data_IF_636308581028
#
_entry.id   IF_636308581028
#
_cell.length_a   1.000
_cell.length_b   1.000
_cell.length_c   1.000
_cell.angle_alpha   90.00
_cell.angle_beta   90.00
_cell.angle_gamma   90.00
#
_symmetry.space_group_name_H-M   'P 1'
#
loop_
_entity.id
_entity.type
_entity.pdbx_description
1 polymer ?
#
# COMPACT_ATOMS: atom_id res chain seq x y z
N UNK A 1 -8.70 -37.66 41.01
CA UNK A 1 -8.87 -37.62 40.89
C UNK A 1 -8.81 -37.03 40.11
N UNK A 2 -8.86 -36.59 40.17
CA UNK A 2 -8.66 -36.26 39.70
C UNK A 2 -8.64 -35.00 39.20
N UNK A 3 -8.77 -34.75 38.59
CA UNK A 3 -8.63 -34.06 37.47
C UNK A 3 -8.38 -33.68 37.40
N UNK A 4 -8.00 -33.56 36.85
CA UNK A 4 -8.33 -32.83 36.59
C UNK A 4 -8.22 -32.31 35.61
N UNK A 5 -8.31 -31.95 35.61
CA UNK A 5 -7.94 -31.77 34.87
C UNK A 5 -7.81 -30.92 34.20
N UNK A 6 -8.07 -31.12 33.75
CA UNK A 6 -7.72 -30.37 33.27
C UNK A 6 -8.43 -29.53 32.39
N UNK A 7 -8.46 -29.39 32.21
CA UNK A 7 -8.37 -28.72 32.11
C UNK A 7 -8.62 -28.31 31.64
N UNK A 8 -8.18 -28.13 31.62
CA UNK A 8 -7.58 -27.33 30.65
C UNK A 8 -7.31 -26.84 30.10
N UNK A 9 -7.25 -26.68 29.56
CA UNK A 9 -7.49 -26.11 28.84
C UNK A 9 -7.76 -25.73 28.32
N UNK A 10 -7.49 -25.48 28.27
CA UNK A 10 -8.09 -24.74 27.53
C UNK A 10 -7.98 -23.92 26.73
N UNK A 11 -7.38 -23.85 26.34
CA UNK A 11 -7.20 -23.05 25.88
C UNK A 11 -7.55 -22.58 25.12
N UNK A 12 -6.91 -21.93 24.95
CA UNK A 12 -7.23 -21.74 23.84
C UNK A 12 -6.88 -20.78 23.35
N UNK A 13 -6.96 -20.46 22.87
CA UNK A 13 -6.76 -20.14 22.61
C UNK A 13 -7.19 -19.87 21.16
N UNK A 14 -6.60 -18.91 21.45
CA UNK A 14 -7.46 -18.46 19.97
C UNK A 14 -6.45 -17.61 19.69
N UNK A 15 -6.13 -17.44 19.07
CA UNK A 15 -5.86 -16.70 18.14
C UNK A 15 -6.23 -15.85 17.49
N UNK A 16 -6.32 -14.91 17.50
CA UNK A 16 -6.73 -14.45 16.85
C UNK A 16 -6.02 -14.19 15.72
N UNK A 17 -6.41 -14.54 14.84
CA UNK A 17 -5.18 -13.90 14.15
C UNK A 17 -6.02 -13.03 12.94
N UNK A 18 -5.41 -11.78 13.33
CA UNK A 18 -6.24 -10.76 12.45
C UNK A 18 -5.90 -11.19 11.11
N UNK A 19 -6.16 -11.23 10.38
CA UNK A 19 -5.79 -11.36 9.06
C UNK A 19 -6.07 -10.03 8.31
N UNK A 20 -4.86 -9.58 8.49
CA UNK A 20 -4.84 -8.32 7.54
C UNK A 20 -4.65 -8.21 6.24
N UNK A 21 -4.88 -7.96 5.65
CA UNK A 21 -4.82 -8.15 3.98
C UNK A 21 -3.88 -7.37 3.95
N UNK A 22 -2.41 -8.10 3.11
CA UNK A 22 -1.17 -7.24 2.75
C UNK A 22 -1.81 -6.71 1.74
N UNK A 23 -2.38 -7.81 0.53
CA UNK A 23 -2.34 -6.89 -0.78
C UNK A 23 -3.82 -6.44 -0.58
N UNK A 24 -4.20 -5.15 -0.72
CA UNK A 24 -5.09 -4.89 -0.74
C UNK A 24 -4.50 -3.72 -0.28
N UNK A 25 -3.76 -2.51 -0.39
CA UNK A 25 -4.18 -1.34 -0.48
C UNK A 25 -4.81 -0.89 -0.92
N UNK A 26 -5.68 -0.20 -0.06
CA UNK A 26 -6.96 0.31 -0.97
C UNK A 26 -6.83 1.63 -1.92
N UNK A 27 -7.73 2.09 -2.35
CA UNK A 27 -7.53 3.14 -3.29
C UNK A 27 -6.74 4.27 -2.13
N UNK A 28 -7.07 4.64 -1.14
CA UNK A 28 -7.05 5.38 -0.05
C UNK A 28 -5.23 5.83 -0.06
N UNK A 29 -5.04 4.73 0.66
CA UNK A 29 -3.60 4.05 0.76
C UNK A 29 -2.47 4.17 -0.39
N UNK A 30 -3.06 3.68 -1.16
CA UNK A 30 -2.09 4.20 -2.78
C UNK A 30 -1.89 5.74 -2.98
N UNK A 31 -3.05 6.31 -2.99
CA UNK A 31 -2.70 7.73 -3.15
C UNK A 31 -1.71 8.34 -2.53
N UNK A 32 -2.68 7.88 -1.23
CA UNK A 32 -1.56 8.97 -0.04
C UNK A 32 -0.17 8.30 -0.03
N UNK A 33 0.10 7.33 -0.69
CA UNK A 33 1.72 6.71 -0.57
C UNK A 33 2.12 7.51 -2.38
N UNK A 34 2.05 7.50 -3.19
CA UNK A 34 1.94 8.05 -4.69
C UNK A 34 2.02 9.83 -4.11
N UNK A 35 0.90 10.30 -3.74
CA UNK A 35 1.45 11.42 -3.31
C UNK A 35 3.09 12.21 -2.73
N UNK A 36 3.32 11.02 -1.80
CA UNK A 36 4.42 11.61 -0.76
C UNK A 36 5.65 10.85 -1.48
N UNK A 37 5.57 9.91 -2.80
CA UNK A 37 6.17 9.70 -3.32
C UNK A 37 6.76 10.74 -4.33
N UNK A 38 5.57 11.65 -5.11
CA UNK A 38 5.90 12.30 -5.83
C UNK A 38 6.66 13.53 -5.07
N UNK A 39 5.93 13.73 -3.52
CA UNK A 39 6.60 15.09 -3.37
C UNK A 39 8.22 15.18 -3.16
N UNK A 40 8.07 13.70 -2.68
CA UNK A 40 9.72 13.72 -2.09
C UNK A 40 11.04 13.85 -3.66
N UNK A 41 10.12 13.66 -4.75
CA UNK A 41 10.58 13.54 -5.92
C UNK A 41 10.93 15.03 -6.24
N UNK A 42 10.00 16.32 -6.02
CA UNK A 42 10.59 17.70 -5.59
C UNK A 42 9.20 17.94 -7.07
N UNK A 43 8.46 16.94 -7.17
CA UNK A 43 7.21 17.35 -8.61
C UNK A 43 5.99 18.08 -7.33
N UNK A 44 5.34 18.89 -9.07
CA UNK A 44 4.12 19.18 -8.03
C UNK A 44 3.08 18.47 -8.39
N UNK A 45 2.29 18.56 -7.66
CA UNK A 45 1.55 17.46 -7.51
C UNK A 45 -0.35 18.11 -6.96
N UNK A 46 0.39 18.83 -5.56
CA UNK A 46 -0.56 18.83 -5.10
C UNK A 46 -1.50 16.88 -3.81
N UNK A 47 -1.72 16.72 -4.74
CA UNK A 47 -2.37 14.82 -4.36
C UNK A 47 -2.60 14.37 -5.51
N UNK A 48 -2.85 13.14 -5.31
CA UNK A 48 -2.96 12.35 -6.28
C UNK A 48 -4.52 11.97 -6.08
N UNK A 49 -5.14 12.05 -6.88
CA UNK A 49 -6.90 12.07 -7.12
C UNK A 49 -7.13 10.84 -7.75
N UNK A 50 -6.35 10.17 -8.77
CA UNK A 50 -6.87 8.89 -9.30
C UNK A 50 -5.33 8.17 -9.75
N UNK A 51 -5.44 7.01 -9.18
CA UNK A 51 -4.28 5.71 -9.45
C UNK A 51 -4.59 4.83 -10.78
N UNK A 52 -4.49 4.30 -11.87
CA UNK A 52 -4.19 3.18 -12.62
C UNK A 52 -3.20 2.28 -12.29
N UNK A 53 -3.54 1.25 -12.19
CA UNK A 53 -2.23 0.43 -11.40
C UNK A 53 -2.39 -0.77 -13.15
N UNK A 54 -0.79 -0.61 -13.78
CA UNK A 54 -0.21 -0.74 -15.24
C UNK A 54 -0.16 -2.66 -14.66
N UNK A 55 0.73 -2.53 -13.65
CA UNK A 55 1.41 -3.69 -13.06
C UNK A 55 1.47 -3.75 -11.93
N UNK A 56 2.37 -4.73 -11.39
CA UNK A 56 2.61 -4.73 -10.11
C UNK A 56 4.13 -3.60 -9.71
N UNK A 57 4.32 -2.37 -8.92
CA UNK A 57 4.85 -1.65 -8.63
C UNK A 57 4.85 -0.67 -9.87
N UNK A 58 3.98 -0.72 -10.85
CA UNK A 58 4.19 0.62 -11.50
C UNK A 58 2.62 1.03 -11.76
N UNK A 59 2.10 2.32 -11.63
CA UNK A 59 1.27 3.10 -11.55
C UNK A 59 1.48 4.10 -12.55
N UNK A 60 0.32 4.61 -12.69
CA UNK A 60 -0.11 5.54 -13.57
C UNK A 60 -0.90 6.74 -12.16
N UNK A 61 -0.47 8.20 -11.95
CA UNK A 61 -1.11 8.99 -10.90
C UNK A 61 -1.46 10.20 -11.55
N UNK A 62 -2.32 10.33 -11.34
CA UNK A 62 -3.35 11.72 -11.32
C UNK A 62 -3.36 12.64 -10.61
N UNK A 63 -3.18 13.91 -10.20
CA UNK A 63 -2.93 14.79 -9.74
C UNK A 63 -4.00 15.75 -9.91
N UNK A 64 -3.92 16.29 -8.34
CA UNK A 64 -5.18 17.07 -8.25
C UNK A 64 -4.82 18.54 -10.10
N UNK A 65 -3.64 18.75 -9.52
CA UNK A 65 -3.42 20.21 -10.02
C UNK A 65 -3.36 19.48 -11.94
N UNK A 66 -3.53 18.43 -12.24
CA UNK A 66 -4.00 18.19 -13.45
C UNK A 66 -2.38 17.68 -13.72
N UNK A 67 -1.45 17.42 -13.84
CA UNK A 67 -0.14 16.63 -13.57
C UNK A 67 -0.47 15.45 -13.30
N UNK A 68 0.41 14.52 -14.38
CA UNK A 68 0.84 13.31 -14.30
C UNK A 68 1.47 12.77 -14.50
N UNK A 69 1.71 11.27 -13.90
CA UNK A 69 3.25 10.59 -13.51
C UNK A 69 3.10 9.45 -13.18
N UNK A 70 4.19 8.85 -14.26
CA UNK A 70 4.24 7.24 -14.15
C UNK A 70 5.34 7.15 -12.54
N UNK A 71 4.75 6.11 -12.18
CA UNK A 71 5.67 5.78 -10.81
C UNK A 71 5.59 4.19 -10.88
N UNK A 72 7.34 4.06 -10.76
CA UNK A 72 7.65 2.32 -10.45
C UNK A 72 8.69 2.16 -10.32
N UNK A 73 8.91 1.23 -9.82
CA UNK A 73 10.30 0.41 -9.79
C UNK A 73 11.21 0.38 -10.80
N UNK A 74 12.22 0.87 -10.53
CA UNK A 74 13.05 0.24 -11.73
C UNK A 74 13.81 -1.46 -11.48
N UNK A 75 14.60 -1.51 -12.43
CA UNK A 75 15.63 -2.59 -12.09
C UNK A 75 16.57 -3.02 -11.02
N UNK A 76 16.82 -1.45 -10.18
CA UNK A 76 17.57 -1.48 -8.97
C UNK A 76 16.73 -1.13 -7.92
N UNK A 77 15.72 -1.38 -8.30
CA UNK A 77 14.53 -1.55 -6.78
C UNK A 77 14.43 -0.18 -6.51
N UNK A 78 14.38 1.11 -7.44
CA UNK A 78 14.30 2.50 -7.08
C UNK A 78 12.87 2.52 -7.43
N UNK A 79 12.39 3.51 -6.69
CA UNK A 79 11.25 4.66 -7.09
C UNK A 79 11.61 5.36 -7.73
N UNK A 80 10.57 5.20 -8.83
CA UNK A 80 11.01 6.14 -10.39
C UNK A 80 9.85 6.80 -10.40
N UNK A 81 9.76 8.18 -10.83
CA UNK A 81 8.53 9.12 -11.34
C UNK A 81 8.91 10.12 -12.23
N UNK A 82 7.88 9.63 -13.61
CA UNK A 82 8.21 10.05 -15.13
C UNK A 82 7.03 11.08 -15.08
N UNK A 83 7.20 12.30 -15.73
CA UNK A 83 6.15 13.12 -15.84
C UNK A 83 5.61 12.54 -17.19
N UNK A 84 4.57 12.13 -16.70
CA UNK A 84 3.38 12.21 -18.37
C UNK A 84 2.90 13.45 -19.04
N UNK A 85 3.33 13.55 -20.64
CA UNK A 85 2.23 14.90 -21.01
C UNK A 85 1.02 14.61 -22.05
#
# INVERSE_FOLDING_TARGET
MRKRTLWVIRSLVVMAVVAVPLYGQDDQSLKKDLTAVIALHGLPCGEVVSVNVRAENDYDASCKDGNRYHVYLNAEGRVMVDSEK
#
